data_IF_983249411745
#
_entry.id   IF_983249411745
#
_cell.length_a   1.000
_cell.length_b   1.000
_cell.length_c   1.000
_cell.angle_alpha   90.00
_cell.angle_beta   90.00
_cell.angle_gamma   90.00
#
_symmetry.space_group_name_H-M   'P 1'
#
loop_
_entity.id
_entity.type
_entity.pdbx_description
1 polymer ?
#
# COMPACT_ATOMS: atom_id res chain seq x y z
N UNK A 1 -7.46 15.14 12.66
CA UNK A 1 -6.08 14.72 11.91
C UNK A 1 -6.03 13.93 11.17
N UNK A 2 -5.72 14.26 9.97
CA UNK A 2 -4.85 13.14 9.08
C UNK A 2 -3.98 12.75 8.98
N UNK A 3 -3.45 12.08 9.14
CA UNK A 3 -2.09 11.79 9.17
C UNK A 3 -1.40 11.30 8.01
N UNK A 4 0.00 11.64 7.14
CA UNK A 4 0.96 11.75 6.19
C UNK A 4 0.81 9.95 6.25
N UNK A 5 0.75 9.57 4.67
CA UNK A 5 1.13 8.42 4.35
C UNK A 5 2.57 8.54 4.23
N UNK A 6 3.26 7.44 4.42
CA UNK A 6 4.69 7.04 4.23
C UNK A 6 5.00 5.60 3.61
N UNK A 7 5.86 6.13 2.36
CA UNK A 7 5.89 4.55 1.88
C UNK A 7 7.49 4.29 2.48
N UNK A 8 7.85 2.95 2.83
CA UNK A 8 9.00 2.85 3.37
C UNK A 8 9.86 2.13 2.31
N UNK A 9 10.98 2.06 2.32
CA UNK A 9 11.97 2.10 0.91
C UNK A 9 11.44 0.49 0.56
N UNK A 10 11.34 -0.36 1.37
CA UNK A 10 11.02 -2.16 1.12
C UNK A 10 9.60 -2.03 0.20
N UNK A 11 8.52 -1.04 0.69
CA UNK A 11 7.42 -1.10 0.25
C UNK A 11 7.37 -0.23 -1.46
N UNK A 12 8.66 0.59 -1.63
CA UNK A 12 8.70 1.30 -2.92
C UNK A 12 9.79 0.02 -3.86
N UNK A 13 10.29 -0.98 -3.28
CA UNK A 13 10.94 -1.60 -3.97
C UNK A 13 9.80 -3.18 -4.16
N UNK A 14 8.42 -3.13 -3.44
CA UNK A 14 7.70 -3.48 -4.19
C UNK A 14 6.57 -3.39 -5.10
N UNK A 15 6.58 -2.07 -5.07
CA UNK A 15 6.17 -1.14 -6.15
C UNK A 15 6.90 -2.04 -7.32
N UNK A 16 8.52 -1.49 -7.42
CA UNK A 16 8.96 -1.85 -8.74
C UNK A 16 9.31 -2.89 -9.17
N UNK A 17 9.07 -4.11 -8.37
CA UNK A 17 9.19 -5.48 -8.83
C UNK A 17 7.63 -5.71 -9.07
N UNK A 18 6.54 -5.19 -8.67
CA UNK A 18 5.09 -5.20 -9.42
C UNK A 18 4.73 -4.84 -10.36
N UNK A 19 5.43 -3.80 -10.99
CA UNK A 19 5.53 -2.77 -12.05
C UNK A 19 6.49 -3.76 -13.07
N UNK A 20 7.70 -4.16 -12.75
CA UNK A 20 8.34 -4.88 -13.78
C UNK A 20 7.84 -6.35 -14.17
N UNK A 21 7.39 -6.95 -13.44
CA UNK A 21 6.39 -7.93 -13.76
C UNK A 21 5.32 -7.57 -14.86
N UNK A 22 4.35 -7.17 -14.56
CA UNK A 22 3.76 -6.37 -15.27
C UNK A 22 3.58 -5.90 -16.64
N UNK A 23 4.94 -5.19 -16.44
CA UNK A 23 5.17 -4.17 -17.70
C UNK A 23 5.72 -5.11 -18.95
N UNK A 24 6.04 -6.42 -18.75
CA UNK A 24 6.38 -7.11 -19.55
C UNK A 24 5.16 -7.54 -20.57
N UNK A 25 4.33 -7.60 -20.14
CA UNK A 25 2.85 -8.11 -20.76
C UNK A 25 2.20 -6.38 -21.25
N UNK A 26 2.05 -5.24 -20.17
CA UNK A 26 1.37 -4.09 -20.65
C UNK A 26 2.43 -2.84 -19.69
N UNK A 27 3.06 -2.15 -20.24
CA UNK A 27 3.61 -0.66 -19.30
C UNK A 27 2.76 0.21 -18.59
N UNK A 28 1.51 -0.12 -19.43
CA UNK A 28 0.24 1.00 -19.04
C UNK A 28 -0.71 0.21 -17.93
N UNK A 29 -1.04 -0.76 -18.02
CA UNK A 29 -1.42 -1.74 -16.63
C UNK A 29 -0.75 -1.75 -15.50
N UNK A 30 0.91 -2.15 -16.14
CA UNK A 30 1.74 -1.81 -14.50
C UNK A 30 1.60 -0.51 -13.68
N UNK A 31 1.90 0.49 -14.41
CA UNK A 31 1.62 1.75 -13.71
C UNK A 31 0.17 2.02 -13.37
N UNK A 32 -1.03 1.42 -14.24
CA UNK A 32 -1.79 1.74 -13.23
C UNK A 32 -2.01 0.92 -12.34
N UNK A 33 -1.65 0.24 -12.16
CA UNK A 33 -1.87 -1.34 -10.84
C UNK A 33 -1.22 -0.46 -10.06
N UNK A 34 0.16 -0.08 -9.72
CA UNK A 34 0.74 0.76 -8.57
C UNK A 34 -0.25 1.94 -8.56
N UNK A 35 -0.48 2.58 -9.18
CA UNK A 35 -1.29 4.03 -9.10
C UNK A 35 -2.78 4.05 -8.01
N UNK A 36 -2.96 2.72 -8.77
CA UNK A 36 -4.34 2.34 -7.86
C UNK A 36 -3.65 1.73 -6.37
N UNK A 37 -2.94 0.78 -6.11
CA UNK A 37 -2.59 1.06 -4.50
C UNK A 37 -2.18 1.89 -4.12
N UNK A 38 -1.20 2.66 -4.13
CA UNK A 38 -1.15 4.19 -3.66
C UNK A 38 -2.16 5.04 -3.25
N UNK A 39 -3.31 4.94 -4.15
CA UNK A 39 -4.53 5.70 -4.20
C UNK A 39 -5.30 5.03 -2.86
N UNK A 40 -5.37 4.24 -3.06
CA UNK A 40 -6.01 3.22 -1.73
C UNK A 40 -5.61 3.11 -0.44
N UNK A 41 -4.47 2.94 -0.18
CA UNK A 41 -3.65 4.02 1.01
C UNK A 41 -3.63 4.90 1.21
N UNK A 42 -4.02 6.12 0.75
CA UNK A 42 -4.57 7.77 0.98
C UNK A 42 -6.05 7.50 2.06
N UNK A 43 -6.54 6.56 1.97
CA UNK A 43 -7.71 6.47 3.09
C UNK A 43 -7.15 5.94 4.62
N UNK A 44 -5.94 5.10 4.79
CA UNK A 44 -5.16 5.10 5.76
C UNK A 44 -4.61 6.15 6.82
N UNK A 45 -4.57 7.22 6.05
CA UNK A 45 -4.43 8.49 6.25
C UNK A 45 -5.52 8.98 7.65
N UNK A 46 -6.95 8.99 7.36
CA UNK A 46 -7.93 8.74 7.74
C UNK A 46 -8.30 7.89 8.60
N UNK A 47 -8.37 6.69 8.58
CA UNK A 47 -8.84 5.22 8.70
C UNK A 47 -8.10 4.08 9.12
N UNK A 48 -7.05 4.71 9.74
CA UNK A 48 -5.70 3.32 9.98
C UNK A 48 -5.77 2.52 10.79
N UNK A 49 -7.34 1.95 11.23
CA UNK A 49 -7.85 0.47 11.86
C UNK A 49 -8.54 0.29 11.10
N UNK A 50 -8.90 0.03 9.92
CA UNK A 50 -9.51 -0.17 8.74
C UNK A 50 -9.13 -1.42 8.52
N UNK A 51 -8.05 -1.83 8.28
CA UNK A 51 -6.91 -3.28 8.44
C UNK A 51 -7.33 -3.99 9.34
N UNK A 52 -6.85 -5.38 9.07
CA UNK A 52 -6.91 -6.44 10.32
C UNK A 52 -5.63 -6.62 11.11
N UNK A 53 -5.41 -6.17 12.44
CA UNK A 53 -3.93 -6.59 13.04
C UNK A 53 -3.60 -7.75 12.83
N UNK A 54 -1.88 -7.85 12.58
CA UNK A 54 -1.45 -8.92 12.16
C UNK A 54 -0.87 -9.51 13.11
N UNK A 55 -0.18 -8.11 14.01
CA UNK A 55 0.70 -8.40 15.31
C UNK A 55 0.29 -7.03 16.32
N UNK A 56 1.45 -6.92 17.00
CA UNK A 56 0.73 -6.09 18.23
C UNK A 56 0.72 -4.48 17.65
N UNK A 57 1.66 -4.37 16.43
CA UNK A 57 1.93 -2.91 15.28
C UNK A 57 2.10 -3.09 14.06
N UNK A 58 1.61 -4.20 13.59
CA UNK A 58 1.68 -4.55 12.30
C UNK A 58 -0.14 -4.91 11.66
N UNK A 59 -0.66 -3.87 10.93
CA UNK A 59 -1.86 -4.31 10.17
C UNK A 59 -1.83 -4.64 8.77
N UNK A 60 -2.90 -5.66 8.63
CA UNK A 60 -3.01 -6.31 6.98
C UNK A 60 -4.64 -5.64 6.50
N UNK A 61 -4.07 -5.08 5.22
CA UNK A 61 -5.30 -4.61 4.08
C UNK A 61 -5.05 -5.60 3.17
N UNK A 62 -6.33 -6.00 2.73
CA UNK A 62 -6.32 -6.62 0.92
C UNK A 62 -7.32 -5.80 0.28
N UNK A 63 -6.36 -5.37 -1.15
CA UNK A 63 -7.53 -4.49 -1.61
C UNK A 63 -7.62 -5.64 -3.09
N UNK A 64 -8.72 -5.96 -2.78
CA UNK A 64 -9.89 -7.14 -4.08
C UNK A 64 -8.75 -7.98 -4.73
N UNK A 65 -8.13 -8.59 -3.78
CA UNK A 65 -7.56 -9.77 -4.37
C UNK A 65 -6.59 -9.43 -5.55
N UNK A 66 -5.91 -7.96 -5.05
CA UNK A 66 -4.57 -7.79 -6.20
C UNK A 66 -3.44 -7.83 -4.81
N UNK A 67 -3.78 -6.84 -4.16
CA UNK A 67 -2.50 -6.89 -3.23
C UNK A 67 -2.93 -6.97 -2.13
N UNK A 68 -1.85 -7.29 -1.28
CA UNK A 68 -1.70 -7.24 0.17
C UNK A 68 -1.05 -6.27 0.99
N UNK A 69 -1.22 -5.40 1.85
CA UNK A 69 -0.83 -4.43 2.22
C UNK A 69 -0.48 -4.04 3.58
N UNK A 70 1.53 -4.45 4.43
CA UNK A 70 1.08 -4.34 5.12
C UNK A 70 1.97 -2.42 5.77
N UNK A 71 1.14 -2.64 6.80
CA UNK A 71 1.55 -1.06 7.62
C UNK A 71 1.39 -1.00 8.92
N UNK A 72 2.31 -0.10 9.47
CA UNK A 72 1.84 0.55 10.89
C UNK A 72 1.28 1.89 10.68
N UNK A 73 0.92 2.34 12.11
CA UNK A 73 0.67 3.91 12.28
C UNK A 73 0.92 4.59 13.59
N UNK A 74 1.24 5.53 13.35
CA UNK A 74 1.18 6.24 15.00
C UNK A 74 0.46 7.53 15.36
N UNK A 75 1.18 8.49 15.91
CA UNK A 75 0.09 9.94 15.85
C UNK A 75 -0.02 10.81 14.56
N UNK A 76 1.15 10.35 13.92
CA UNK A 76 1.58 11.40 12.76
C UNK A 76 1.27 10.64 11.44
N UNK A 77 1.97 9.41 11.13
CA UNK A 77 2.12 8.78 9.80
C UNK A 77 1.20 7.08 9.87
N UNK A 78 1.22 7.13 8.83
CA UNK A 78 0.94 5.42 9.14
C UNK A 78 1.63 5.26 7.51
#
# INVERSE_FOLDING_TARGET
MSRRLVFLPSAEFDFAMAYDVIAQDSPRAALRFVEDIRRRCEALTDFPRMGRPLDDVVYRIFFDRRATVLYAFDEETV
#
